data_IF_767132218044
#
_entry.id   IF_767132218044
#
_cell.length_a   1.000
_cell.length_b   1.000
_cell.length_c   1.000
_cell.angle_alpha   90.00
_cell.angle_beta   90.00
_cell.angle_gamma   90.00
#
_symmetry.space_group_name_H-M   'P 1'
#
loop_
_entity.id
_entity.type
_entity.pdbx_description
1 polymer ?
#
# COMPACT_ATOMS: atom_id res chain seq x y z
N UNK A 1 -5.73 11.92 -23.47
CA UNK A 1 -6.64 11.63 -22.39
C UNK A 1 -6.57 10.30 -21.90
N UNK A 2 -6.53 9.70 -20.42
CA UNK A 2 -5.82 8.87 -19.96
C UNK A 2 -7.99 8.29 -19.84
N UNK A 3 -7.81 7.14 -20.63
CA UNK A 3 -9.04 6.18 -19.93
C UNK A 3 -8.94 5.95 -18.52
N UNK A 4 -9.95 6.54 -17.57
CA UNK A 4 -10.55 5.22 -16.75
C UNK A 4 -9.56 3.91 -16.27
N UNK A 5 -9.90 3.13 -17.52
CA UNK A 5 -9.14 1.54 -17.50
C UNK A 5 -7.88 1.80 -17.46
N UNK A 6 -7.16 2.53 -18.33
CA UNK A 6 -5.53 3.24 -18.04
C UNK A 6 -5.41 3.23 -16.80
N UNK A 7 -6.08 3.97 -15.73
CA UNK A 7 -6.26 4.72 -14.40
C UNK A 7 -6.22 3.44 -13.63
N UNK A 8 -6.98 2.06 -13.64
CA UNK A 8 -7.09 1.43 -12.52
C UNK A 8 -5.66 -0.08 -13.19
N UNK A 9 -5.13 -0.01 -14.30
CA UNK A 9 -4.31 -0.66 -14.66
C UNK A 9 -3.25 -0.19 -14.19
N UNK A 10 -2.85 0.85 -13.42
CA UNK A 10 -1.68 1.81 -13.15
C UNK A 10 -2.38 1.73 -11.79
N UNK A 11 -2.88 1.48 -10.96
CA UNK A 11 -3.48 2.01 -9.82
C UNK A 11 -2.33 1.40 -8.58
N UNK A 12 -2.39 -0.50 -8.96
CA UNK A 12 -1.34 -0.62 -8.10
C UNK A 12 0.12 -0.19 -7.83
N UNK A 13 0.39 0.44 -9.57
CA UNK A 13 2.01 0.82 -9.41
C UNK A 13 1.80 2.44 -8.77
N UNK A 14 0.63 3.12 -8.43
CA UNK A 14 0.71 4.40 -7.69
C UNK A 14 0.42 4.14 -6.16
N UNK A 15 0.25 2.92 -5.85
CA UNK A 15 -0.18 2.59 -4.82
C UNK A 15 1.26 2.37 -3.69
N UNK A 16 1.54 1.33 -3.95
CA UNK A 16 2.67 0.32 -4.23
C UNK A 16 4.04 1.38 -3.94
N UNK A 17 3.94 2.91 -5.02
CA UNK A 17 5.56 3.32 -5.22
C UNK A 17 6.10 2.63 -6.07
N UNK A 18 5.42 1.77 -6.51
CA UNK A 18 6.35 1.65 -7.95
C UNK A 18 6.94 2.73 -8.94
N UNK A 19 7.96 2.92 -9.22
CA UNK A 19 8.73 4.33 -10.04
C UNK A 19 7.87 4.11 -11.47
N UNK A 20 6.78 5.16 -11.30
CA UNK A 20 5.76 5.97 -12.57
C UNK A 20 7.35 6.56 -12.83
N UNK A 21 6.82 6.73 -14.57
CA UNK A 21 7.60 7.98 -15.35
C UNK A 21 7.20 9.34 -14.97
N UNK A 22 7.66 10.49 -15.07
CA UNK A 22 7.40 11.69 -14.58
C UNK A 22 5.87 11.93 -15.27
N UNK A 23 6.16 11.96 -16.70
CA UNK A 23 4.87 11.97 -17.72
C UNK A 23 3.36 11.32 -17.21
N UNK A 24 3.80 10.30 -17.00
CA UNK A 24 2.68 9.09 -16.00
C UNK A 24 2.20 9.49 -14.76
N UNK A 25 2.95 10.46 -13.90
CA UNK A 25 2.38 10.79 -12.61
C UNK A 25 1.66 12.06 -12.74
N UNK A 26 2.02 13.03 -14.07
CA UNK A 26 1.23 14.44 -14.21
C UNK A 26 -0.22 13.93 -14.54
N UNK A 27 -0.49 12.75 -15.57
CA UNK A 27 -1.43 12.55 -16.55
C UNK A 27 -2.58 11.70 -15.90
N UNK A 28 -1.68 11.20 -14.47
CA UNK A 28 -2.72 10.23 -13.28
C UNK A 28 -3.44 11.42 -12.47
N UNK A 29 -2.63 12.52 -12.04
CA UNK A 29 -2.84 13.63 -11.37
C UNK A 29 -3.96 14.45 -11.94
N UNK A 30 -3.96 15.05 -13.19
CA UNK A 30 -5.10 15.70 -13.82
C UNK A 30 -6.35 15.06 -14.04
N UNK A 31 -5.88 13.46 -14.26
CA UNK A 31 -6.81 12.41 -14.47
C UNK A 31 -7.83 12.67 -13.07
N UNK A 32 -7.28 12.31 -11.83
CA UNK A 32 -7.87 11.96 -10.70
C UNK A 32 -8.59 13.67 -10.10
N UNK A 33 -7.39 14.90 -10.55
CA UNK A 33 -8.64 16.14 -10.48
C UNK A 33 -9.53 16.09 -11.64
N UNK A 34 -9.94 15.66 -12.27
CA UNK A 34 -10.88 15.82 -13.16
C UNK A 34 -11.93 14.81 -12.82
N UNK A 35 -11.79 13.52 -12.83
CA UNK A 35 -12.58 12.60 -12.61
C UNK A 35 -13.16 11.77 -11.10
N UNK A 36 -13.80 11.84 -10.46
CA UNK A 36 -14.12 12.24 -9.29
C UNK A 36 -14.36 10.14 -8.95
N UNK A 37 -14.63 9.35 -9.82
CA UNK A 37 -15.39 8.14 -9.77
C UNK A 37 -13.51 7.44 -9.66
N UNK A 38 -12.23 7.90 -10.53
CA UNK A 38 -11.11 7.08 -10.01
C UNK A 38 -10.61 7.40 -8.61
N UNK A 39 -11.07 9.06 -8.57
CA UNK A 39 -10.51 9.78 -6.98
C UNK A 39 -10.98 8.79 -6.06
N UNK A 40 -12.63 8.55 -6.29
CA UNK A 40 -12.50 7.26 -4.40
C UNK A 40 -12.12 5.99 -5.04
N UNK A 41 -12.12 5.48 -6.13
CA UNK A 41 -11.54 4.28 -6.65
C UNK A 41 -9.98 4.11 -5.92
N UNK A 42 -9.13 5.00 -5.84
CA UNK A 42 -7.60 5.37 -5.54
C UNK A 42 -7.56 5.35 -4.23
N UNK A 43 -8.91 6.19 -3.39
CA UNK A 43 -8.90 6.68 -2.60
C UNK A 43 -9.03 5.11 -1.41
N UNK A 44 -9.95 4.33 -2.15
CA UNK A 44 -10.39 2.89 -1.66
C UNK A 44 -8.95 1.83 -1.49
N UNK A 45 -8.75 2.34 -2.67
CA UNK A 45 -7.70 1.25 -2.75
C UNK A 45 -6.64 1.09 -2.21
N UNK A 46 -6.26 2.56 -1.49
CA UNK A 46 -5.09 3.04 -0.34
C UNK A 46 -4.98 2.46 0.61
N UNK A 47 -6.35 2.48 1.25
CA UNK A 47 -7.00 2.00 2.50
C UNK A 47 -6.90 0.88 2.99
N UNK A 48 -7.12 0.08 1.78
CA UNK A 48 -7.34 -1.22 1.78
C UNK A 48 -5.64 -1.72 1.83
N UNK A 49 -4.57 -1.13 1.28
CA UNK A 49 -2.91 -1.71 1.07
C UNK A 49 -2.72 -0.93 2.23
N UNK A 50 -3.37 -0.03 2.98
CA UNK A 50 -2.48 0.55 4.67
C UNK A 50 -3.06 -0.22 5.23
N UNK A 51 -4.31 -1.12 5.38
CA UNK A 51 -4.64 -1.76 6.45
C UNK A 51 -3.81 -3.11 6.14
N UNK A 52 -3.30 -3.53 5.36
CA UNK A 52 -3.14 -4.81 4.75
C UNK A 52 -1.64 -4.60 5.45
N UNK A 53 -0.79 -3.45 4.59
CA UNK A 53 0.79 -3.43 5.38
C UNK A 53 0.90 -3.03 6.79
N UNK A 54 -0.17 -2.67 7.21
CA UNK A 54 -0.35 -2.57 8.71
C UNK A 54 -0.35 -4.16 9.41
N UNK A 55 -0.39 -5.01 8.74
CA UNK A 55 -0.67 -6.44 9.60
C UNK A 55 0.55 -7.46 8.69
N UNK A 56 1.37 -6.68 7.82
CA UNK A 56 2.80 -7.26 7.68
C UNK A 56 3.34 -6.90 9.28
N UNK A 57 3.72 -8.39 9.98
CA UNK A 57 4.63 -8.29 11.35
C UNK A 57 5.69 -7.75 11.16
N UNK A 58 6.45 -6.79 11.34
CA UNK A 58 7.51 -6.42 11.53
C UNK A 58 8.76 -7.90 11.64
N UNK A 59 10.13 -8.04 11.34
CA UNK A 59 10.59 -8.92 11.84
C UNK A 59 10.98 -8.67 12.55
N UNK A 60 10.71 -9.70 13.75
CA UNK A 60 10.98 -9.40 14.77
C UNK A 60 12.44 -10.18 14.79
N UNK A 61 13.04 -9.22 16.26
CA UNK A 61 14.82 -9.85 16.31
C UNK A 61 14.88 -11.24 16.81
N UNK A 62 15.53 -12.26 16.48
CA UNK A 62 16.02 -13.07 17.46
C UNK A 62 15.95 -13.27 19.17
N UNK A 63 16.96 -12.27 19.27
CA UNK A 63 16.65 -11.65 20.75
C UNK A 63 14.98 -11.99 21.44
N UNK A 64 14.31 -11.11 20.55
CA UNK A 64 13.16 -11.40 21.10
C UNK A 64 12.06 -12.08 21.42
N UNK A 65 12.41 -13.11 20.37
CA UNK A 65 11.74 -14.37 19.59
C UNK A 65 12.24 -15.30 21.15
N UNK A 66 13.66 -15.30 21.54
CA UNK A 66 14.07 -16.06 22.45
C UNK A 66 13.85 -15.66 24.06
N UNK A 67 13.81 -14.51 23.97
CA UNK A 67 13.07 -13.67 25.42
C UNK A 67 11.78 -14.32 25.56
N UNK A 68 10.73 -14.34 24.81
CA UNK A 68 9.24 -14.59 24.98
C UNK A 68 9.37 -16.40 25.43
N UNK A 69 10.31 -16.77 24.44
CA UNK A 69 10.87 -18.50 24.76
C UNK A 69 10.88 -18.59 26.19
N UNK A 70 12.34 -17.93 26.85
CA UNK A 70 12.49 -18.23 27.94
C UNK A 70 11.08 -17.91 29.10
N UNK A 71 10.40 -16.47 29.12
CA UNK A 71 9.47 -16.46 29.51
C UNK A 71 8.29 -16.82 30.04
N UNK A 72 8.22 -18.09 28.71
CA UNK A 72 6.80 -19.25 29.08
C UNK A 72 7.41 -20.21 29.42
N UNK A 73 8.90 -20.73 29.28
CA UNK A 73 9.69 -21.89 30.55
C UNK A 73 9.71 -21.57 31.66
N UNK A 74 9.51 -20.28 32.00
CA UNK A 74 9.51 -19.90 33.33
C UNK A 74 8.51 -19.97 34.20
N UNK A 75 7.49 -20.13 33.28
CA UNK A 75 5.98 -19.98 34.11
C UNK A 75 5.65 -21.16 34.72
N UNK A 76 5.26 -21.65 35.83
CA UNK A 76 5.22 -22.73 36.16
C UNK A 76 3.59 -23.44 36.01
#
# INVERSE_FOLDING_TARGET
MLKCKDVTEKADALVDGTPLSWRERTALRVHLLMCHHCRRYVRQLRALVSSLRIAEPSPVSDDHVDKVLNDLDRKP
#
